data_IF_890960309456
#
_entry.id   IF_890960309456
#
_cell.length_a   1.000
_cell.length_b   1.000
_cell.length_c   1.000
_cell.angle_alpha   90.00
_cell.angle_beta   90.00
_cell.angle_gamma   90.00
#
_symmetry.space_group_name_H-M   'P 1'
#
loop_
_entity.id
_entity.type
_entity.pdbx_description
1 polymer ?
#
# COMPACT_ATOMS: atom_id res chain seq x y z
N UNK A 1 -0.40 6.45 -8.63
CA UNK A 1 -0.65 5.88 -10.12
C UNK A 1 0.47 5.03 -10.14
N UNK A 2 1.89 4.82 -9.81
CA UNK A 2 2.83 3.98 -9.50
C UNK A 2 2.77 2.85 -8.68
N UNK A 3 2.20 3.25 -7.26
CA UNK A 3 2.47 2.02 -6.76
C UNK A 3 1.66 0.63 -6.73
N UNK A 4 0.18 0.73 -7.41
CA UNK A 4 -0.13 -0.12 -7.18
C UNK A 4 0.46 -1.15 -8.35
N UNK A 5 0.99 -0.76 -9.75
CA UNK A 5 1.83 -1.83 -10.79
C UNK A 5 3.08 -2.45 -10.12
N UNK A 6 3.70 -1.04 -8.88
CA UNK A 6 4.80 -1.91 -8.30
C UNK A 6 4.42 -3.03 -7.05
N UNK A 7 3.71 -2.51 -6.29
CA UNK A 7 2.69 -4.11 -5.71
C UNK A 7 2.31 -5.48 -6.60
N UNK A 8 1.67 -4.58 -7.78
CA UNK A 8 0.80 -5.66 -8.61
C UNK A 8 2.23 -6.76 -8.96
N UNK A 9 3.64 -6.02 -9.12
CA UNK A 9 4.95 -7.12 -9.45
C UNK A 9 5.52 -7.83 -8.88
N UNK A 10 5.48 -6.90 -7.50
CA UNK A 10 6.39 -7.72 -6.53
C UNK A 10 5.54 -8.92 -6.35
N UNK A 11 3.85 -9.10 -5.95
CA UNK A 11 2.97 -10.01 -5.83
C UNK A 11 3.48 -11.24 -7.26
N UNK A 12 3.47 -10.90 -7.87
CA UNK A 12 3.46 -11.86 -9.33
C UNK A 12 4.89 -12.42 -8.78
N UNK A 13 5.86 -11.88 -8.54
CA UNK A 13 7.07 -12.26 -8.80
C UNK A 13 7.29 -13.38 -7.30
N UNK A 14 6.60 -13.09 -6.13
CA UNK A 14 6.54 -13.53 -4.99
C UNK A 14 5.87 -14.79 -5.11
N UNK A 15 4.43 -15.28 -5.86
CA UNK A 15 4.50 -16.34 -6.42
C UNK A 15 5.37 -17.00 -7.39
N UNK A 16 5.59 -16.35 -8.09
CA UNK A 16 6.33 -17.27 -8.83
C UNK A 16 7.79 -18.12 -8.12
N UNK A 17 8.70 -17.29 -7.31
CA UNK A 17 9.76 -17.79 -6.13
C UNK A 17 9.73 -17.39 -4.87
N UNK A 18 9.05 -17.89 -4.31
CA UNK A 18 8.48 -17.73 -2.52
C UNK A 18 10.36 -18.27 -2.10
N UNK A 19 11.56 -17.23 -2.25
CA UNK A 19 12.50 -17.69 -1.77
C UNK A 19 12.88 -16.98 -0.72
N UNK A 20 13.66 -17.17 0.21
CA UNK A 20 14.47 -15.65 0.96
C UNK A 20 15.11 -14.64 0.55
N UNK A 21 15.63 -14.96 -0.28
CA UNK A 21 16.35 -13.82 -1.52
C UNK A 21 15.58 -13.09 -1.98
N UNK A 22 13.87 -13.46 -2.50
CA UNK A 22 13.06 -12.76 -3.06
C UNK A 22 12.44 -11.35 -2.19
N UNK A 23 12.18 -12.42 -0.75
CA UNK A 23 11.64 -11.64 0.12
C UNK A 23 12.00 -10.33 0.45
N UNK A 24 13.85 -10.71 0.62
CA UNK A 24 14.75 -9.48 0.90
C UNK A 24 14.78 -8.69 -0.48
N UNK A 25 14.92 -8.57 -1.45
CA UNK A 25 14.96 -8.01 -2.28
C UNK A 25 13.61 -7.19 -2.41
N UNK A 26 12.58 -7.43 -2.40
CA UNK A 26 11.21 -6.61 -2.22
C UNK A 26 11.22 -5.51 -1.02
N UNK A 27 11.57 -6.59 0.13
CA UNK A 27 11.41 -5.89 1.64
C UNK A 27 12.35 -4.65 1.40
N UNK A 28 13.58 -4.94 0.75
CA UNK A 28 14.61 -3.21 0.53
C UNK A 28 13.99 -2.26 -0.20
N UNK A 29 13.33 -2.80 -1.80
CA UNK A 29 12.60 -1.91 -2.24
C UNK A 29 11.49 -1.24 -1.85
N UNK A 30 10.51 -1.72 -1.19
CA UNK A 30 9.28 -1.43 -0.34
C UNK A 30 9.73 -0.26 0.41
N UNK A 31 10.55 -0.70 1.41
CA UNK A 31 12.01 0.15 2.56
C UNK A 31 11.89 1.48 1.96
N UNK A 32 12.65 1.24 0.62
CA UNK A 32 13.28 2.48 0.50
C UNK A 32 12.29 3.58 -0.71
N UNK A 33 10.95 2.81 -0.87
CA UNK A 33 9.81 3.48 -1.48
C UNK A 33 9.14 3.93 -0.12
N UNK A 34 8.89 3.50 0.93
CA UNK A 34 8.30 3.95 2.04
C UNK A 34 9.30 5.14 2.60
N UNK A 35 10.21 5.12 3.16
CA UNK A 35 11.27 6.41 3.57
C UNK A 35 11.51 7.63 2.39
N UNK A 36 11.66 6.98 0.85
CA UNK A 36 12.06 7.87 -0.03
C UNK A 36 10.43 8.56 -0.48
N UNK A 37 9.25 8.23 -0.43
CA UNK A 37 8.36 9.20 -1.00
C UNK A 37 7.45 9.32 -0.27
N UNK A 38 7.03 8.30 1.09
CA UNK A 38 5.51 8.40 2.02
C UNK A 38 6.32 9.53 2.98
N UNK A 39 7.28 9.38 2.95
CA UNK A 39 7.79 10.72 4.01
C UNK A 39 8.25 12.11 3.92
N UNK A 40 8.39 12.66 2.44
CA UNK A 40 8.39 14.01 2.30
C UNK A 40 6.70 14.59 1.82
N UNK A 41 6.37 13.37 1.18
CA UNK A 41 5.23 13.58 0.50
C UNK A 41 3.96 14.04 1.75
N UNK A 42 4.26 13.35 3.24
CA UNK A 42 3.29 13.77 4.53
C UNK A 42 4.05 15.08 4.94
N UNK A 43 5.17 15.27 4.68
CA UNK A 43 6.04 16.78 5.42
C UNK A 43 5.11 17.49 4.44
N UNK A 44 4.77 17.64 3.17
CA UNK A 44 4.36 18.27 2.01
C UNK A 44 3.00 18.67 2.51
N UNK A 45 1.96 17.79 2.35
CA UNK A 45 0.63 18.35 2.81
C UNK A 45 0.47 18.54 3.97
N UNK A 46 1.21 17.92 5.03
CA UNK A 46 0.96 18.68 6.33
C UNK A 46 2.19 20.57 6.47
N UNK A 47 2.36 20.53 5.75
CA UNK A 47 2.95 21.58 5.92
C UNK A 47 1.76 22.92 5.53
N UNK A 48 1.20 22.36 4.92
CA UNK A 48 -0.29 23.57 4.71
C UNK A 48 -1.34 23.98 5.70
N UNK A 49 -0.76 22.89 6.81
CA UNK A 49 -1.93 23.15 7.71
C UNK A 49 -1.60 23.59 8.85
N UNK A 50 -2.44 24.12 9.98
CA UNK A 50 -2.04 24.84 10.78
C UNK A 50 -1.43 23.73 11.86
N UNK A 51 -0.92 24.02 12.92
CA UNK A 51 -0.08 23.46 14.02
C UNK A 51 -1.06 22.36 14.88
N UNK A 52 -1.91 22.91 15.49
CA UNK A 52 -2.98 21.86 16.10
C UNK A 52 -3.45 20.99 15.05
N UNK A 53 -3.64 21.56 13.65
CA UNK A 53 -4.54 20.18 13.17
C UNK A 53 -3.44 19.59 12.21
N UNK A 54 -2.20 20.23 12.18
CA UNK A 54 -1.18 18.89 12.00
C UNK A 54 -0.66 17.99 12.53
N UNK A 55 -0.75 18.18 14.08
CA UNK A 55 -0.59 16.89 14.96
C UNK A 55 -1.48 16.21 15.23
N UNK A 56 -2.84 16.36 14.80
CA UNK A 56 -4.34 15.45 15.25
C UNK A 56 -3.87 14.63 13.55
N UNK A 57 -3.99 14.96 12.66
CA UNK A 57 -3.72 14.61 11.23
C UNK A 57 -2.57 13.88 11.07
N UNK A 58 -1.55 14.05 11.54
CA UNK A 58 -0.42 12.91 11.70
C UNK A 58 -0.42 11.65 12.36
N UNK A 59 -1.07 12.09 13.70
CA UNK A 59 -1.25 11.02 14.56
C UNK A 59 -2.63 10.05 14.27
N UNK A 60 -3.57 10.82 13.07
CA UNK A 60 -4.93 9.93 13.26
C UNK A 60 -4.14 8.88 11.93
N UNK A 61 -3.21 9.32 10.90
CA UNK A 61 -2.14 8.68 9.99
C UNK A 61 -1.70 7.98 10.39
N UNK A 62 -0.97 7.73 10.92
CA UNK A 62 0.16 6.66 11.43
C UNK A 62 -0.74 5.61 12.58
N UNK A 63 -1.52 6.32 13.35
CA UNK A 63 -2.10 5.63 13.70
C UNK A 63 -3.46 4.36 13.11
N UNK A 64 -4.35 5.45 12.54
CA UNK A 64 -5.41 4.60 11.54
C UNK A 64 -5.65 4.42 11.08
N UNK A 65 -4.51 4.84 9.35
CA UNK A 65 -4.24 4.26 8.49
C UNK A 65 -3.58 2.80 8.16
N UNK A 66 -2.32 3.15 9.16
CA UNK A 66 -1.39 1.99 9.37
C UNK A 66 -2.11 0.55 9.75
N UNK A 67 -2.59 0.98 11.10
CA UNK A 67 -3.73 0.12 11.68
C UNK A 67 -4.64 -0.84 10.83
N UNK A 68 -5.37 0.29 10.61
CA UNK A 68 -6.28 -0.34 9.55
C UNK A 68 -5.74 -1.06 8.39
N UNK A 69 -4.68 -0.71 8.06
CA UNK A 69 -3.50 -1.70 6.73
C UNK A 69 -3.54 -2.89 7.68
N UNK A 70 -2.66 -2.96 8.67
CA UNK A 70 -2.47 -4.46 9.13
C UNK A 70 -4.11 -5.05 9.51
N UNK A 71 -5.15 -5.00 9.96
CA UNK A 71 -6.11 -5.15 10.22
C UNK A 71 -6.75 -6.19 8.64
N UNK A 72 -6.80 -5.01 7.62
CA UNK A 72 -7.05 -5.68 6.45
C UNK A 72 -6.34 -6.45 5.87
N UNK A 73 -5.13 -6.52 6.49
CA UNK A 73 -4.03 -7.46 5.90
C UNK A 73 -4.13 -8.74 6.38
N UNK A 74 -4.31 -8.49 7.43
CA UNK A 74 -4.37 -9.77 8.76
C UNK A 74 -5.79 -10.47 8.34
N UNK A 75 -7.00 -10.16 8.29
CA UNK A 75 -8.35 -10.07 7.86
C UNK A 75 -8.09 -10.84 6.61
N UNK A 76 -7.56 -10.62 5.63
CA UNK A 76 -7.19 -11.31 4.49
C UNK A 76 -6.74 -12.77 4.31
N UNK A 77 -5.81 -12.65 4.82
CA UNK A 77 -5.25 -14.06 5.47
C UNK A 77 -5.81 -14.88 6.06
N UNK A 78 -6.85 -14.61 7.40
CA UNK A 78 -7.48 -15.26 8.00
C UNK A 78 -8.91 -15.66 7.13
N UNK A 79 -9.05 -14.96 6.18
CA UNK A 79 -10.49 -15.75 5.52
C UNK A 79 -9.99 -16.45 4.54
N UNK A 80 -8.51 -16.38 4.01
CA UNK A 80 -8.36 -17.14 2.85
C UNK A 80 -7.79 -18.43 3.77
N UNK A 81 -7.41 -18.57 4.51
CA UNK A 81 -6.79 -19.89 5.72
C UNK A 81 -8.19 -20.37 5.93
N UNK A 82 -9.28 -19.88 6.41
CA UNK A 82 -11.02 -20.52 6.70
C UNK A 82 -11.35 -20.55 5.36
N UNK A 83 -11.15 -20.36 4.45
CA UNK A 83 -11.72 -20.63 3.02
C UNK A 83 -10.46 -22.28 2.61
N UNK A 84 -9.49 -22.34 3.27
CA UNK A 84 -8.65 -24.14 3.09
C UNK A 84 -7.51 -23.76 1.96
N UNK A 85 -7.18 -22.43 1.80
CA UNK A 85 -6.17 -22.20 0.78
C UNK A 85 -4.97 -22.44 1.76
N UNK A 86 -4.04 -22.73 0.72
CA UNK A 86 -2.63 -23.06 1.32
C UNK A 86 -2.17 -21.93 1.15
N UNK A 87 -0.52 -21.65 1.74
CA UNK A 87 0.13 -20.45 2.07
C UNK A 87 0.64 -19.79 0.69
N UNK A 88 0.98 -20.61 0.11
CA UNK A 88 1.12 -20.21 -1.33
C UNK A 88 0.72 -19.84 -2.43
N UNK A 89 -0.76 -19.95 -2.17
CA UNK A 89 -1.60 -19.32 -3.19
C UNK A 89 -2.50 -17.83 -2.63
N UNK A 90 -1.85 -17.52 -0.85
CA UNK A 90 -2.52 -16.37 -1.03
C UNK A 90 -2.23 -15.06 -2.03
N UNK A 91 -0.84 -15.23 -2.12
CA UNK A 91 -0.51 -13.93 -3.71
C UNK A 91 -1.47 -13.77 -4.53
N UNK A 92 -1.91 -15.03 -4.73
CA UNK A 92 -2.98 -15.09 -6.23
C UNK A 92 -4.47 -14.56 -6.13
N UNK A 93 -4.70 -14.62 -4.79
CA UNK A 93 -6.01 -14.36 -4.69
C UNK A 93 -6.01 -12.69 -4.33
N UNK A 94 -4.63 -11.81 -4.17
CA UNK A 94 -4.26 -10.57 -3.67
C UNK A 94 -3.93 -10.06 -5.13
N UNK A 95 -3.49 -10.82 -6.14
CA UNK A 95 -3.60 -9.82 -8.02
C UNK A 95 -4.58 -9.48 -8.21
N UNK A 96 -5.83 -9.94 -8.27
CA UNK A 96 -7.27 -9.35 -8.35
C UNK A 96 -7.43 -8.36 -7.50
N UNK A 97 -7.39 -7.52 -6.52
CA UNK A 97 -7.15 -7.05 -5.30
C UNK A 97 -6.61 -5.68 -5.58
N UNK A 98 -5.68 -6.02 -6.28
CA UNK A 98 -4.28 -5.42 -6.49
C UNK A 98 -4.63 -4.49 -7.57
N UNK A 99 -5.23 -5.01 -8.77
CA UNK A 99 -5.75 -4.81 -10.17
C UNK A 99 -7.19 -4.01 -9.81
N UNK A 100 -7.91 -4.26 -8.70
CA UNK A 100 -8.81 -3.01 -8.47
C UNK A 100 -8.71 -2.26 -7.69
N UNK A 101 -7.61 -1.93 -7.46
CA UNK A 101 -6.91 -0.47 -6.68
C UNK A 101 -5.89 0.18 -8.10
N UNK A 102 -5.62 -0.90 -8.61
CA UNK A 102 -5.01 0.24 -9.87
C UNK A 102 -5.97 0.38 -11.16
N UNK A 103 -7.06 -0.06 -10.92
CA UNK A 103 -8.21 1.07 -11.79
C UNK A 103 -8.82 1.91 -11.06
N UNK A 104 -9.04 1.67 -9.60
CA UNK A 104 -10.28 2.91 -8.96
C UNK A 104 -8.81 4.04 -9.02
N UNK A 105 -7.72 3.70 -8.88
CA UNK A 105 -6.41 4.59 -9.16
C UNK A 105 -6.00 5.35 -10.25
N UNK A 106 -6.57 4.80 -11.25
CA UNK A 106 -6.32 5.50 -12.75
C UNK A 106 -7.86 6.10 -13.26
N UNK A 107 -8.96 5.66 -12.23
CA UNK A 107 -10.35 6.45 -12.71
C UNK A 107 -10.03 7.89 -11.54
N UNK A 108 -9.08 8.31 -10.68
CA UNK A 108 -8.78 9.32 -10.29
C UNK A 108 -8.50 9.96 -11.43
N UNK A 109 -9.19 11.40 -11.80
CA UNK A 109 -8.43 12.42 -12.82
C UNK A 109 -7.25 13.42 -12.25
N UNK A 110 -6.35 13.25 -12.42
CA UNK A 110 -5.92 14.81 -11.98
C UNK A 110 -6.50 16.00 -12.23
N UNK A 111 -7.57 16.23 -11.13
CA UNK A 111 -7.75 16.97 -10.65
C UNK A 111 -6.81 18.90 -11.13
N UNK A 112 -6.44 19.10 -12.57
CA UNK A 112 -6.23 20.46 -12.70
C UNK A 112 -7.41 21.29 -12.43
N UNK A 113 -7.59 21.86 -12.40
CA UNK A 113 -8.31 23.58 -12.34
C UNK A 113 -8.64 23.95 -10.59
N UNK A 114 -7.34 24.47 -10.39
CA UNK A 114 -7.49 25.69 -9.82
C UNK A 114 -7.63 27.35 -10.33
N UNK A 115 -8.88 27.20 -10.58
CA UNK A 115 -9.41 28.46 -11.32
C UNK A 115 -9.22 29.98 -10.19
N UNK A 116 -8.50 30.99 -10.76
CA UNK A 116 -8.16 32.26 -10.62
C UNK A 116 -9.32 32.84 -9.55
#
# INVERSE_FOLDING_TARGET
MTYGFLFAGVFIGYFLSPSIGYVFIVTIILRLFEYGINKPTREVIFSYLKKVDRYKSSVFVDTFLVRLGDFSGSGFILISKTFGVVFSQVPLLAIPFAGCLALLGLKIPPKENIES
#
